data_IF_481324964898
#
_entry.id   IF_481324964898
#
_cell.length_a   1.000
_cell.length_b   1.000
_cell.length_c   1.000
_cell.angle_alpha   90.00
_cell.angle_beta   90.00
_cell.angle_gamma   90.00
#
_symmetry.space_group_name_H-M   'P 1'
#
loop_
_entity.id
_entity.type
_entity.pdbx_description
1 polymer ?
#
# COMPACT_ATOMS: atom_id res chain seq x y z
N UNK A 1 14.80 -1.11 11.48
CA UNK A 1 13.98 0.07 11.95
C UNK A 1 12.88 -1.33 11.88
N UNK A 2 12.79 -1.37 13.83
CA UNK A 2 11.95 -2.31 13.59
C UNK A 2 10.36 -1.66 14.90
N UNK A 3 9.56 -2.52 14.08
CA UNK A 3 8.51 -1.88 14.91
C UNK A 3 7.75 -2.66 15.32
N UNK A 4 7.55 -2.75 16.75
CA UNK A 4 7.64 -3.75 17.84
C UNK A 4 8.70 -5.24 17.91
N UNK A 5 8.54 -5.87 18.65
CA UNK A 5 8.68 -7.39 18.95
C UNK A 5 8.62 -8.71 18.27
N UNK A 6 7.56 -7.84 17.69
CA UNK A 6 6.92 -9.45 16.57
C UNK A 6 6.92 -9.18 15.29
N UNK A 7 6.91 -7.78 14.74
CA UNK A 7 6.99 -7.51 13.23
C UNK A 7 7.95 -6.80 12.86
N UNK A 8 8.35 -7.59 11.56
CA UNK A 8 9.77 -7.23 10.76
C UNK A 8 9.39 -7.61 9.49
N UNK A 9 10.41 -6.48 8.83
CA UNK A 9 9.88 -6.24 7.30
C UNK A 9 10.18 -7.35 6.59
N UNK A 10 10.95 -8.54 6.74
CA UNK A 10 11.14 -9.66 6.04
C UNK A 10 10.31 -10.55 6.26
N UNK A 11 9.11 -10.76 7.48
CA UNK A 11 8.30 -11.77 7.87
C UNK A 11 7.46 -11.25 7.54
N UNK A 12 6.61 -10.27 7.26
CA UNK A 12 5.97 -9.18 6.66
C UNK A 12 5.60 -9.77 5.48
N UNK A 13 6.96 -8.99 4.51
CA UNK A 13 6.89 -9.42 2.82
C UNK A 13 6.59 -10.71 2.82
N UNK A 14 6.79 -11.68 3.54
CA UNK A 14 6.94 -12.99 3.11
C UNK A 14 5.85 -13.79 3.32
N UNK A 15 4.81 -13.13 4.49
CA UNK A 15 3.39 -13.71 4.71
C UNK A 15 2.20 -12.79 4.01
N UNK A 16 2.24 -11.65 3.71
CA UNK A 16 1.61 -10.94 2.48
C UNK A 16 2.26 -11.59 0.97
N UNK A 17 3.12 -11.77 0.75
CA UNK A 17 3.64 -12.56 -0.66
C UNK A 17 2.44 -14.45 -0.70
N UNK A 18 3.21 -14.85 0.47
CA UNK A 18 2.14 -16.05 0.96
C UNK A 18 0.99 -15.89 0.40
N UNK A 19 0.31 -15.24 1.18
CA UNK A 19 -1.41 -15.19 1.45
C UNK A 19 -1.90 -14.54 -0.06
N UNK A 20 -1.05 -13.95 -0.94
CA UNK A 20 -1.09 -13.37 -2.27
C UNK A 20 -1.77 -14.94 -3.27
N UNK A 21 -2.99 -14.53 -3.84
CA UNK A 21 -3.49 -15.32 -4.93
C UNK A 21 -2.63 -15.66 -6.48
N UNK A 22 -2.46 -17.04 -6.52
CA UNK A 22 -1.16 -17.14 -7.56
C UNK A 22 -1.92 -16.30 -8.53
N UNK A 23 -2.39 -16.02 -9.32
CA UNK A 23 -3.06 -15.10 -10.40
C UNK A 23 -2.08 -13.63 -10.37
N UNK A 24 -2.50 -13.07 -9.13
CA UNK A 24 -1.25 -11.30 -8.94
C UNK A 24 0.55 -12.21 -8.90
N UNK A 25 0.74 -13.22 -8.44
CA UNK A 25 2.02 -14.01 -8.33
C UNK A 25 2.31 -14.06 -9.45
N UNK A 26 1.62 -14.25 -10.69
CA UNK A 26 2.15 -14.89 -11.91
C UNK A 26 2.61 -13.57 -12.95
N UNK A 27 1.40 -12.08 -12.13
CA UNK A 27 1.70 -10.71 -12.90
C UNK A 27 2.84 -10.35 -12.54
N UNK A 28 3.53 -10.75 -11.53
CA UNK A 28 4.86 -10.21 -10.38
C UNK A 28 5.97 -10.74 -11.35
N UNK A 29 5.92 -12.62 -11.49
CA UNK A 29 6.56 -12.68 -12.71
C UNK A 29 6.60 -12.40 -14.48
N UNK A 30 5.79 -11.45 -14.71
CA UNK A 30 5.95 -11.26 -15.83
C UNK A 30 6.92 -9.98 -16.41
N UNK A 31 6.99 -9.57 -17.57
CA UNK A 31 7.82 -8.33 -18.71
C UNK A 31 7.65 -7.42 -17.45
N UNK A 32 9.05 -6.62 -17.37
CA UNK A 32 9.32 -4.95 -16.88
C UNK A 32 8.27 -4.51 -16.97
N UNK A 33 7.67 -3.95 -16.01
CA UNK A 33 6.47 -2.69 -16.21
C UNK A 33 6.66 -1.42 -16.87
N UNK A 34 6.25 -1.21 -18.03
CA UNK A 34 6.09 -0.55 -19.51
C UNK A 34 6.39 -1.29 -20.64
N UNK A 35 7.07 -2.37 -20.35
CA UNK A 35 7.15 -3.07 -21.82
C UNK A 35 5.94 -3.81 -22.08
N UNK A 36 6.72 -3.96 -23.64
CA UNK A 36 4.74 -5.02 -24.32
C UNK A 36 5.39 -5.89 -24.49
N UNK A 37 4.08 -6.69 -23.57
CA UNK A 37 4.37 -8.58 -23.47
C UNK A 37 4.29 -9.11 -24.65
N UNK A 38 4.88 -9.74 -25.30
CA UNK A 38 4.84 -10.51 -26.79
C UNK A 38 3.93 -11.85 -26.65
N UNK A 39 3.18 -11.36 -25.38
CA UNK A 39 2.00 -13.00 -25.60
C UNK A 39 2.50 -14.24 -25.50
N UNK A 40 2.85 -14.75 -24.43
CA UNK A 40 3.44 -16.80 -24.20
C UNK A 40 2.41 -16.86 -23.26
N UNK A 41 0.92 -17.23 -24.10
CA UNK A 41 0.19 -18.29 -23.60
C UNK A 41 0.83 -19.33 -23.08
N UNK A 42 1.43 -19.44 -21.94
CA UNK A 42 1.69 -21.11 -21.13
C UNK A 42 2.88 -21.11 -20.69
N UNK A 43 3.41 -19.93 -20.13
CA UNK A 43 4.90 -20.26 -19.65
C UNK A 43 4.22 -20.29 -18.34
N UNK A 44 5.34 -21.59 -17.42
CA UNK A 44 4.84 -22.03 -16.03
C UNK A 44 4.64 -20.70 -14.93
N UNK A 45 4.06 -20.85 -13.77
CA UNK A 45 4.28 -19.78 -12.46
C UNK A 45 6.21 -19.80 -12.38
N UNK A 46 6.56 -18.92 -12.32
CA UNK A 46 7.69 -18.91 -12.11
C UNK A 46 7.94 -18.24 -10.27
N UNK A 47 7.69 -18.88 -9.61
CA UNK A 47 7.15 -18.52 -8.05
C UNK A 47 8.78 -17.54 -7.59
N UNK A 48 10.16 -18.03 -7.96
CA UNK A 48 11.41 -17.22 -7.10
C UNK A 48 11.48 -15.85 -8.24
N UNK A 49 10.90 -15.72 -9.25
CA UNK A 49 11.45 -14.57 -10.08
C UNK A 49 10.28 -13.49 -9.28
N UNK A 50 8.55 -14.00 -9.29
CA UNK A 50 7.34 -13.70 -8.76
C UNK A 50 7.88 -13.08 -7.26
N UNK A 51 8.53 -13.11 -6.50
CA UNK A 51 8.84 -13.18 -5.29
C UNK A 51 10.00 -12.19 -5.07
N UNK A 52 11.04 -12.61 -5.88
CA UNK A 52 11.80 -11.25 -5.86
C UNK A 52 11.51 -9.58 -6.74
N UNK A 53 10.48 -9.81 -6.95
CA UNK A 53 9.91 -8.54 -7.88
C UNK A 53 8.60 -8.05 -6.74
N UNK A 54 8.32 -8.72 -5.82
CA UNK A 54 7.61 -8.42 -4.91
C UNK A 54 7.98 -7.37 -3.71
N UNK A 55 7.69 -6.21 -3.82
CA UNK A 55 7.89 -5.05 -2.39
C UNK A 55 6.13 -4.84 -1.88
N UNK A 56 6.52 -5.01 -0.34
CA UNK A 56 5.57 -4.70 0.41
C UNK A 56 6.45 -3.63 0.86
N UNK A 57 5.04 -2.68 1.04
CA UNK A 57 5.18 -1.18 0.91
C UNK A 57 4.27 -0.18 1.96
N UNK A 58 4.75 0.17 3.16
CA UNK A 58 3.85 0.74 4.23
C UNK A 58 4.05 2.40 3.65
N UNK A 59 2.79 3.04 3.70
CA UNK A 59 2.56 4.62 3.90
C UNK A 59 1.70 4.72 5.23
N UNK A 60 2.58 5.73 5.84
CA UNK A 60 2.55 6.57 7.01
C UNK A 60 2.67 7.67 6.48
N UNK A 61 0.31 8.07 6.65
CA UNK A 61 0.52 9.67 6.10
C UNK A 61 0.32 10.22 7.04
N UNK A 62 1.22 11.61 7.08
CA UNK A 62 1.21 12.67 7.47
C UNK A 62 -0.01 13.58 7.24
N UNK A 63 -0.72 13.31 6.42
CA UNK A 63 -1.89 13.50 5.84
C UNK A 63 -2.89 13.14 5.58
N UNK A 64 -4.66 12.98 6.12
CA UNK A 64 -5.42 12.65 5.32
C UNK A 64 -6.51 13.21 5.15
N UNK A 65 -7.26 13.40 3.74
CA UNK A 65 -8.48 14.37 3.41
C UNK A 65 -9.74 13.28 3.15
N UNK A 66 -10.62 13.86 3.99
CA UNK A 66 -11.98 13.15 3.64
C UNK A 66 -12.57 13.95 3.10
N UNK A 67 -13.33 13.95 1.64
CA UNK A 67 -14.10 14.27 1.15
C UNK A 67 -15.91 13.34 0.58
N UNK A 68 -17.01 14.19 1.61
CA UNK A 68 -18.34 13.35 1.30
C UNK A 68 -18.84 14.46 0.47
N UNK A 69 -19.04 13.94 -0.35
CA UNK A 69 -20.03 14.25 -2.13
C UNK A 69 -21.40 14.00 -1.92
N UNK A 70 -22.01 12.89 -1.16
CA UNK A 70 -22.72 12.57 -1.09
C UNK A 70 -24.38 13.04 -1.71
N UNK A 71 -24.36 14.04 -0.34
CA UNK A 71 -25.11 14.85 -0.75
C UNK A 71 -24.54 16.58 -1.37
N UNK A 72 -24.98 16.88 -2.88
CA UNK A 72 -24.43 18.09 -3.36
C UNK A 72 -24.90 19.74 -2.84
N UNK A 73 -25.58 19.58 -2.00
CA UNK A 73 -26.34 20.93 -1.27
C UNK A 73 -25.15 20.79 0.37
N UNK A 74 -24.72 19.90 0.69
CA UNK A 74 -24.21 19.88 1.86
C UNK A 74 -22.77 18.90 2.24
N UNK A 75 -22.23 19.01 1.16
CA UNK A 75 -20.70 18.26 0.60
C UNK A 75 -20.05 18.84 2.06
N UNK A 76 -19.70 18.02 2.39
CA UNK A 76 -18.11 18.18 3.96
C UNK A 76 -17.13 18.20 3.06
N UNK A 77 -15.67 18.39 3.82
CA UNK A 77 -14.33 18.51 3.80
C UNK A 77 -13.76 18.56 5.23
N UNK A 78 -13.19 17.28 5.64
CA UNK A 78 -11.98 17.44 6.67
C UNK A 78 -10.27 16.90 6.05
N UNK A 79 -10.00 17.72 6.65
CA UNK A 79 -7.86 17.29 6.67
C UNK A 79 -7.79 16.94 8.16
N UNK A 80 -7.38 15.52 7.99
CA UNK A 80 -6.53 15.19 9.83
C UNK A 80 -5.24 14.98 9.03
N UNK A 81 -4.80 16.04 10.02
CA UNK A 81 -2.83 15.97 10.18
C UNK A 81 -2.40 15.67 11.33
N UNK A 82 -1.72 14.16 10.93
CA UNK A 82 -0.84 13.83 11.96
C UNK A 82 0.00 15.16 12.44
N UNK A 83 -0.44 15.66 13.83
CA UNK A 83 1.38 15.94 14.65
C UNK A 83 2.24 15.24 15.48
N UNK A 84 3.04 14.84 14.85
CA UNK A 84 4.50 14.00 15.46
C UNK A 84 4.67 15.07 16.79
N UNK A 85 5.03 14.09 17.88
CA UNK A 85 5.35 14.61 19.58
C UNK A 85 6.79 13.23 19.43
N UNK A 86 7.92 13.60 20.42
CA UNK A 86 8.81 12.96 20.52
C UNK A 86 8.76 11.51 20.36
N UNK A 87 9.47 10.75 19.93
CA UNK A 87 9.87 9.37 19.47
C UNK A 87 8.76 8.61 18.84
N UNK A 88 8.68 9.42 17.98
CA UNK A 88 7.56 8.53 16.63
C UNK A 88 6.09 8.31 16.71
N UNK A 89 5.44 9.68 18.51
CA UNK A 89 4.53 9.42 19.07
C UNK A 89 3.60 10.79 18.42
N UNK A 90 2.28 10.88 18.46
CA UNK A 90 1.66 11.88 18.21
C UNK A 90 -0.05 11.79 18.05
N UNK A 91 -0.58 12.81 17.84
CA UNK A 91 -2.19 12.84 17.59
C UNK A 91 -2.55 13.88 16.09
N UNK A 92 -4.26 12.87 16.18
CA UNK A 92 -4.49 13.51 14.86
C UNK A 92 -5.19 14.74 15.01
N UNK A 93 -4.94 15.73 14.43
CA UNK A 93 -5.99 17.04 14.09
C UNK A 93 -6.60 16.69 13.12
N UNK A 94 -7.70 17.42 13.37
CA UNK A 94 -8.81 16.96 12.54
C UNK A 94 -9.53 18.59 12.34
N UNK A 95 -9.43 19.26 10.81
CA UNK A 95 -10.00 20.87 10.76
C UNK A 95 -11.14 20.42 9.42
N UNK A 96 -12.20 20.85 9.88
CA UNK A 96 -13.08 21.36 8.70
C UNK A 96 -12.88 22.37 7.53
N UNK A 97 -13.31 22.49 5.95
CA UNK A 97 -12.66 22.79 5.61
C UNK A 97 -13.88 23.54 4.41
N UNK A 98 -13.86 24.12 3.91
CA UNK A 98 -15.20 24.42 2.37
C UNK A 98 -14.65 23.36 1.64
N UNK A 99 -15.59 22.72 1.40
CA UNK A 99 -15.94 21.68 0.04
C UNK A 99 -14.63 22.07 -1.33
#
# INVERSE_FOLDING_TARGET
MRVGDEWGWEGERDAYYGAMGKELKKGLAGPTPGEVSKGGEGEGFDEEKAKGNFRLVVVRPAEVECVDLTDPESSKRWIYTFVESDGGKGAWKREELNP
#
